data_IF_710018285525
#
_entry.id   IF_710018285525
#
_cell.length_a   1.000
_cell.length_b   1.000
_cell.length_c   1.000
_cell.angle_alpha   90.00
_cell.angle_beta   90.00
_cell.angle_gamma   90.00
#
_symmetry.space_group_name_H-M   'P 1'
#
loop_
_entity.id
_entity.type
_entity.pdbx_description
1 polymer ?
#
# COMPACT_ATOMS: atom_id res chain seq x y z
N UNK A 1 18.08 14.31 9.43
CA UNK A 1 18.10 13.09 8.62
C UNK A 1 18.43 11.74 9.29
N UNK A 2 17.19 11.29 9.62
CA UNK A 2 17.65 9.92 10.63
C UNK A 2 18.27 8.59 9.91
N UNK A 3 19.54 8.41 10.44
CA UNK A 3 19.99 7.54 10.04
C UNK A 3 19.83 5.77 11.09
N UNK A 4 19.05 5.11 9.70
CA UNK A 4 19.07 4.09 10.22
C UNK A 4 20.38 3.28 10.08
N UNK A 5 20.69 3.20 11.14
CA UNK A 5 22.21 2.34 11.37
C UNK A 5 21.94 1.03 11.66
N UNK A 6 22.48 0.34 10.78
CA UNK A 6 22.91 -0.68 10.10
C UNK A 6 23.79 -1.85 11.59
N UNK A 7 22.76 -2.62 12.21
CA UNK A 7 22.97 -3.47 13.33
C UNK A 7 21.86 -4.20 13.90
N UNK A 8 22.15 -5.60 12.74
CA UNK A 8 21.56 -6.81 13.33
C UNK A 8 19.85 -7.17 13.97
N UNK A 9 19.07 -5.70 13.63
CA UNK A 9 17.55 -6.38 14.01
C UNK A 9 17.37 -7.15 12.56
N UNK A 10 16.21 -8.15 12.78
CA UNK A 10 15.92 -9.19 12.05
C UNK A 10 14.95 -8.31 11.30
N UNK A 11 15.17 -7.94 9.86
CA UNK A 11 14.33 -7.26 8.83
C UNK A 11 12.92 -8.42 8.86
N UNK A 12 12.15 -8.21 10.04
CA UNK A 12 10.50 -8.70 10.11
C UNK A 12 9.56 -7.57 10.03
N UNK A 13 8.52 -8.27 10.08
CA UNK A 13 7.38 -7.31 9.83
C UNK A 13 7.26 -5.95 10.33
N UNK A 14 7.80 -5.90 11.72
CA UNK A 14 7.76 -5.19 12.75
C UNK A 14 8.81 -3.72 11.99
N UNK A 15 10.12 -4.08 11.22
CA UNK A 15 10.31 -2.64 10.47
C UNK A 15 9.54 -2.02 9.56
N UNK A 16 9.37 -3.02 8.93
CA UNK A 16 8.55 -2.82 7.62
C UNK A 16 6.68 -1.83 8.15
N UNK A 17 6.30 -2.75 9.09
CA UNK A 17 5.23 -1.33 9.86
C UNK A 17 5.49 -0.45 10.48
N UNK A 18 6.46 -0.27 11.28
CA UNK A 18 7.41 1.20 11.41
C UNK A 18 7.27 2.22 10.42
N UNK A 19 8.24 1.52 9.27
CA UNK A 19 8.34 2.46 8.12
C UNK A 19 7.17 2.87 7.35
N UNK A 20 5.85 1.98 7.46
CA UNK A 20 4.68 1.79 7.42
C UNK A 20 3.92 2.92 7.68
N UNK A 21 4.11 2.89 9.04
CA UNK A 21 3.23 4.22 9.80
C UNK A 21 4.34 5.61 9.92
N UNK A 22 5.70 5.63 9.70
CA UNK A 22 6.40 6.88 9.17
C UNK A 22 6.50 7.18 7.51
N UNK A 23 5.65 6.44 6.75
CA UNK A 23 5.44 6.78 5.54
C UNK A 23 4.05 7.79 5.63
N UNK A 24 3.17 6.52 6.42
CA UNK A 24 1.69 7.25 6.55
C UNK A 24 1.75 8.84 7.33
N UNK A 25 2.67 9.04 8.32
CA UNK A 25 2.92 10.27 8.83
C UNK A 25 3.75 11.56 7.85
N UNK A 26 5.01 10.81 7.43
CA UNK A 26 5.44 11.46 6.43
C UNK A 26 4.74 12.12 4.66
N UNK A 27 3.85 11.57 4.73
CA UNK A 27 3.12 12.07 3.43
C UNK A 27 3.94 11.33 2.34
N UNK A 28 5.15 10.37 2.53
CA UNK A 28 5.92 10.88 1.21
C UNK A 28 5.64 8.73 0.83
N UNK A 29 4.89 9.07 0.00
CA UNK A 29 4.43 7.58 -0.71
C UNK A 29 6.04 7.04 -1.86
N UNK A 30 6.83 7.67 -1.68
CA UNK A 30 7.77 7.89 -2.66
C UNK A 30 8.98 6.59 -1.20
N UNK A 31 9.01 7.08 -0.46
CA UNK A 31 9.78 6.24 0.66
C UNK A 31 9.58 4.98 0.63
N UNK A 32 7.46 5.43 0.61
CA UNK A 32 7.26 3.79 1.44
C UNK A 32 6.89 2.82 -0.07
N UNK A 33 7.41 3.12 -1.40
CA UNK A 33 7.66 2.45 -2.66
C UNK A 33 8.94 1.70 -2.24
N UNK A 34 9.91 2.64 -1.94
CA UNK A 34 11.29 2.12 -1.64
C UNK A 34 11.60 1.14 -0.70
N UNK A 35 10.66 1.27 0.45
CA UNK A 35 10.72 0.58 1.55
C UNK A 35 9.90 -1.24 0.75
N UNK A 36 9.19 -1.24 0.19
CA UNK A 36 8.40 -2.10 -0.74
C UNK A 36 9.32 -2.59 -1.54
N UNK A 37 9.79 -1.80 -2.05
CA UNK A 37 10.76 -2.63 -3.31
C UNK A 37 12.48 -3.39 -2.28
N UNK A 38 12.55 -2.64 -1.14
CA UNK A 38 13.90 -3.04 -0.35
C UNK A 38 13.59 -4.53 -0.19
N UNK A 39 11.99 -4.55 0.82
CA UNK A 39 11.47 -6.01 1.39
C UNK A 39 11.26 -6.72 0.31
N UNK A 40 10.44 -6.54 -1.07
CA UNK A 40 10.82 -7.72 -2.13
C UNK A 40 12.15 -7.85 -2.52
N UNK A 41 12.81 -6.82 -2.33
CA UNK A 41 14.36 -7.64 -2.75
C UNK A 41 15.07 -8.33 -1.90
N UNK A 42 14.79 -8.24 -0.25
CA UNK A 42 15.22 -9.28 0.56
C UNK A 42 14.35 -10.42 0.82
N UNK A 43 13.43 -11.00 0.08
CA UNK A 43 12.20 -12.00 0.27
C UNK A 43 11.58 -11.81 1.57
N UNK A 44 11.73 -10.86 2.19
CA UNK A 44 10.77 -10.47 3.62
C UNK A 44 9.76 -10.83 3.26
N UNK A 45 8.79 -11.47 3.55
CA UNK A 45 7.26 -11.48 3.40
C UNK A 45 6.86 -10.31 4.28
N UNK A 46 5.92 -9.84 3.43
CA UNK A 46 4.94 -8.69 3.89
C UNK A 46 3.75 -8.79 4.02
N UNK A 47 3.32 -8.58 4.98
CA UNK A 47 1.60 -8.83 5.18
C UNK A 47 0.75 -7.07 4.65
N UNK A 48 -0.66 -7.14 4.25
CA UNK A 48 -0.66 -6.64 3.91
C UNK A 48 -0.82 -4.97 4.28
N UNK A 49 -0.69 -4.69 5.85
CA UNK A 49 -0.33 -3.61 7.11
C UNK A 49 0.54 -2.37 5.87
N UNK A 50 1.46 -2.98 5.56
CA UNK A 50 2.75 -1.86 4.89
C UNK A 50 2.12 -1.29 3.75
N UNK A 51 1.36 -2.24 2.82
CA UNK A 51 0.68 -2.21 1.59
C UNK A 51 -0.52 -1.21 2.02
N UNK A 52 -1.63 -1.56 3.11
CA UNK A 52 -2.23 -0.39 3.35
C UNK A 52 -1.76 1.28 3.73
N UNK A 53 -0.52 1.40 4.43
CA UNK A 53 -0.14 2.42 4.88
C UNK A 53 -0.08 3.39 3.31
N UNK A 54 1.05 2.51 2.15
CA UNK A 54 1.37 3.22 1.53
C UNK A 54 0.46 3.60 0.64
N UNK A 55 -1.17 2.68 0.61
CA UNK A 55 -2.47 3.31 0.20
C UNK A 55 -2.47 4.86 0.46
N UNK A 56 -2.93 4.51 1.80
CA UNK A 56 -3.36 5.94 2.60
C UNK A 56 -2.34 6.94 2.19
N UNK A 57 -0.94 6.89 1.99
CA UNK A 57 -0.34 8.06 1.65
C UNK A 57 -0.45 8.38 -0.05
N UNK A 58 -0.79 7.58 -0.26
CA UNK A 58 -1.20 7.90 -1.83
C UNK A 58 -2.48 8.64 -2.34
N UNK A 59 -3.34 8.32 -1.24
CA UNK A 59 -4.96 8.93 -1.45
C UNK A 59 -4.91 10.39 -1.20
N UNK A 60 -3.66 10.54 -0.48
CA UNK A 60 -3.51 12.41 0.03
C UNK A 60 -2.96 13.46 -0.95
N UNK A 61 -2.09 12.22 -1.93
CA UNK A 61 -1.51 13.09 -3.03
C UNK A 61 -2.47 12.78 -4.31
N UNK A 62 -3.78 12.07 -4.64
CA UNK A 62 -4.41 11.79 -5.50
C UNK A 62 -3.84 10.69 -6.30
N UNK A 63 -2.63 10.11 -6.45
CA UNK A 63 -1.80 9.81 -7.02
C UNK A 63 -2.55 8.13 -7.57
N UNK A 64 -3.79 7.91 -7.93
CA UNK A 64 -4.40 6.95 -8.28
C UNK A 64 -3.54 5.31 -9.45
N UNK A 65 -2.54 5.92 -10.27
CA UNK A 65 -1.55 5.63 -10.84
C UNK A 65 -1.15 4.76 -9.90
N UNK A 66 -0.60 4.83 -8.89
CA UNK A 66 0.26 4.13 -7.95
C UNK A 66 -0.94 3.29 -7.07
N UNK A 67 -2.70 3.80 -6.53
CA UNK A 67 -3.11 3.11 -5.46
C UNK A 67 -3.50 1.59 -6.43
N UNK A 68 -3.34 1.48 -7.83
CA UNK A 68 -3.80 0.85 -8.88
C UNK A 68 -2.34 -0.45 -8.64
N UNK A 69 -1.76 0.21 -8.74
CA UNK A 69 -0.25 -0.49 -9.17
C UNK A 69 0.48 -1.55 -7.58
N UNK A 70 -0.04 -0.36 -6.66
CA UNK A 70 0.36 -1.46 -5.13
C UNK A 70 -1.11 -2.23 -5.03
N UNK A 71 -2.69 -2.01 -5.23
CA UNK A 71 -3.50 -3.22 -5.35
C UNK A 71 -3.21 -4.39 -6.25
N UNK A 72 -2.45 -4.56 -7.47
CA UNK A 72 -2.36 -5.55 -8.68
C UNK A 72 -0.81 -6.18 -7.86
N UNK A 73 0.28 -5.24 -7.05
CA UNK A 73 1.25 -5.87 -6.12
C UNK A 73 0.85 -6.61 -4.95
N UNK A 74 -0.26 -6.68 -4.08
CA UNK A 74 -1.01 -7.13 -3.32
C UNK A 74 -1.55 -8.73 -3.58
N UNK A 75 -1.80 -8.40 -4.79
CA UNK A 75 -2.55 -9.83 -5.87
C UNK A 75 -1.61 -10.97 -6.34
N UNK A 76 -0.29 -9.81 -6.49
CA UNK A 76 0.42 -11.21 -6.69
C UNK A 76 1.45 -11.50 -6.10
N UNK A 77 1.22 -10.78 -4.65
CA UNK A 77 1.93 -11.86 -3.53
C UNK A 77 1.38 -12.72 -2.85
N UNK A 78 0.05 -12.61 -3.36
CA UNK A 78 -1.31 -14.01 -2.95
C UNK A 78 -1.98 -13.19 -1.73
N UNK A 79 -1.56 -11.87 -1.31
CA UNK A 79 -2.24 -11.33 -0.28
C UNK A 79 -3.55 -10.82 -0.47
N UNK A 80 -4.80 -11.25 0.23
CA UNK A 80 -6.19 -10.87 -0.15
C UNK A 80 -5.80 -9.71 0.41
N UNK A 81 -6.50 -8.54 -1.16
CA UNK A 81 -6.73 -6.80 -0.17
C UNK A 81 -7.91 -7.16 0.47
N UNK A 82 -7.46 -6.53 2.10
CA UNK A 82 -8.94 -6.14 2.76
C UNK A 82 -9.76 -5.10 2.25
N UNK A 83 -11.45 -5.07 2.51
CA UNK A 83 -12.44 -4.00 2.58
C UNK A 83 -11.50 -2.58 2.70
N UNK A 84 -10.90 -1.97 3.55
CA UNK A 84 -9.53 -1.25 3.85
C UNK A 84 -8.92 -0.87 2.31
N UNK A 85 -8.24 -1.52 2.08
CA UNK A 85 -7.43 -1.56 0.67
C UNK A 85 -8.22 -1.13 -0.29
N UNK A 86 -9.21 -1.72 -0.67
CA UNK A 86 -10.06 -1.51 -1.81
C UNK A 86 -10.99 -0.14 -1.95
N UNK A 87 -11.61 0.29 -0.20
CA UNK A 87 -12.20 1.71 0.13
C UNK A 87 -10.77 2.57 -0.28
N UNK A 88 -9.62 2.21 -0.03
CA UNK A 88 -8.67 3.50 -0.17
C UNK A 88 -7.88 3.94 -1.08
N UNK A 89 -8.54 2.52 -2.16
CA UNK A 89 -8.28 2.92 -3.57
C UNK A 89 -9.12 3.85 -4.47
N UNK A 90 -10.35 2.63 -4.53
CA UNK A 90 -11.74 3.41 -5.05
C UNK A 90 -12.08 5.28 -4.04
N UNK A 91 -11.71 5.89 -2.87
CA UNK A 91 -11.23 7.50 -2.31
C UNK A 91 -10.20 7.63 -3.37
N UNK A 92 -9.24 7.35 -3.49
CA UNK A 92 -8.34 7.78 -4.42
C UNK A 92 -8.61 8.00 -5.93
N UNK A 93 -9.03 7.04 -6.00
CA UNK A 93 -9.61 7.01 -7.97
C UNK A 93 -10.54 7.87 -8.29
N UNK A 94 -11.90 7.89 -6.73
CA UNK A 94 -13.08 9.69 -7.18
C UNK A 94 -11.85 10.57 -6.45
N UNK A 95 -10.97 10.78 -5.94
CA UNK A 95 -10.57 11.80 -5.43
C UNK A 95 -9.85 11.97 -7.33
N UNK A 96 -9.25 11.67 -7.78
CA UNK A 96 -8.70 11.75 -8.85
C UNK A 96 -9.69 11.93 -10.29
N UNK A 97 -11.03 12.56 -9.97
CA UNK A 97 -11.72 12.50 -11.03
C UNK A 97 -11.79 11.06 -12.16
N UNK A 98 -11.39 9.97 -11.47
CA UNK A 98 -11.38 9.17 -12.41
C UNK A 98 -12.29 7.43 -11.71
N UNK A 99 -13.70 8.24 -12.02
CA UNK A 99 -14.98 7.27 -11.59
C UNK A 99 -15.25 6.09 -12.20
N UNK A 100 -14.93 5.67 -13.44
CA UNK A 100 -15.05 4.79 -14.11
C UNK A 100 -13.99 3.51 -13.97
N UNK A 101 -12.87 3.49 -13.58
CA UNK A 101 -11.85 2.89 -12.19
C UNK A 101 -12.70 2.76 -11.01
N UNK A 102 -13.20 3.74 -10.40
CA UNK A 102 -13.76 3.39 -9.00
C UNK A 102 -14.49 2.66 -8.92
N UNK A 103 -15.46 2.86 -10.09
CA UNK A 103 -17.20 1.51 -10.20
C UNK A 103 -16.07 0.39 -10.54
N UNK A 104 -15.11 0.31 -11.50
CA UNK A 104 -15.25 -1.08 -11.70
C UNK A 104 -14.26 -1.89 -10.49
N UNK A 105 -13.52 -1.10 -9.88
CA UNK A 105 -12.57 -1.51 -8.49
C UNK A 105 -14.22 -2.17 -7.43
N UNK A 106 -15.21 -1.15 -7.14
CA UNK A 106 -16.48 -1.39 -6.49
C UNK A 106 -17.01 -3.06 -6.57
N UNK A 107 -17.15 -2.77 -7.95
CA UNK A 107 -17.89 -4.22 -8.72
C UNK A 107 -17.14 -5.40 -8.74
N UNK A 108 -15.36 -5.09 -8.60
CA UNK A 108 -14.62 -6.19 -8.21
C UNK A 108 -14.90 -6.75 -6.95
N UNK A 109 -14.78 -5.99 -5.99
CA UNK A 109 -14.72 -6.14 -4.46
C UNK A 109 -16.49 -6.74 -4.02
N UNK A 110 -17.09 -6.38 -4.52
CA UNK A 110 -19.06 -7.06 -4.68
C UNK A 110 -18.35 -8.75 -5.13
N UNK A 111 -18.15 -8.65 -6.11
CA UNK A 111 -18.22 -10.20 -6.52
C UNK A 111 -16.79 -10.71 -5.82
N UNK A 112 -16.28 -10.22 -5.33
CA UNK A 112 -15.28 -10.84 -4.18
C UNK A 112 -15.65 -11.66 -2.97
N UNK A 113 -17.07 -10.86 -2.53
CA UNK A 113 -17.90 -11.08 -1.68
C UNK A 113 -16.94 -10.93 -0.41
N UNK A 114 -16.26 -9.71 -0.28
CA UNK A 114 -15.39 -9.34 0.80
C UNK A 114 -16.76 -8.18 1.35
N UNK A 115 -17.36 -9.47 2.63
CA UNK A 115 -18.13 -8.32 3.48
C UNK A 115 -17.71 -7.68 4.31
#
# INVERSE_FOLDING_TARGET
VCALRAGGLAATGVTFSALARACEKARNWGTALVVLCEAARRKVELDIVPFNAALVASEKDRQWNHAICLLKRIWHLGLEPNAVTYQTVISVAVASGKWNLGHGLLKEMQTLELR
#
